data_IF_121388417561
#
_entry.id   IF_121388417561
#
_cell.length_a   1.000
_cell.length_b   1.000
_cell.length_c   1.000
_cell.angle_alpha   90.00
_cell.angle_beta   90.00
_cell.angle_gamma   90.00
#
_symmetry.space_group_name_H-M   'P 1'
#
loop_
_entity.id
_entity.type
_entity.pdbx_description
1 polymer ?
#
# COMPACT_ATOMS: atom_id res chain seq x y z
N UNK A 1 34.18 -8.33 -30.16
CA UNK A 1 33.15 -9.82 -29.29
C UNK A 1 31.50 -8.24 -29.92
N UNK A 2 30.91 -8.78 -30.87
CA UNK A 2 29.72 -8.43 -31.57
C UNK A 2 28.55 -9.02 -30.50
N UNK A 3 27.84 -8.43 -29.32
CA UNK A 3 26.19 -8.85 -29.24
C UNK A 3 25.53 -8.94 -30.11
N UNK A 4 25.61 -10.56 -30.58
CA UNK A 4 24.26 -10.91 -31.88
C UNK A 4 22.96 -9.91 -31.05
N UNK A 5 22.39 -8.87 -31.50
CA UNK A 5 21.32 -8.66 -30.89
C UNK A 5 19.73 -9.05 -30.78
N UNK A 6 19.69 -10.46 -31.43
CA UNK A 6 18.63 -11.07 -31.77
C UNK A 6 18.86 -12.64 -31.91
N UNK A 7 19.07 -13.09 -31.17
CA UNK A 7 19.79 -14.72 -30.75
C UNK A 7 18.23 -14.82 -30.02
N UNK A 8 17.22 -15.76 -30.40
CA UNK A 8 16.10 -16.99 -29.57
C UNK A 8 16.68 -16.29 -27.76
N UNK A 9 17.28 -16.87 -27.30
CA UNK A 9 17.66 -16.67 -25.65
C UNK A 9 17.85 -15.06 -25.45
N UNK A 10 17.88 -14.21 -26.27
CA UNK A 10 17.64 -12.45 -25.75
C UNK A 10 16.28 -12.18 -26.05
N UNK A 11 15.80 -12.96 -27.21
CA UNK A 11 13.83 -12.57 -27.06
C UNK A 11 13.18 -13.45 -25.91
N UNK A 12 13.63 -14.75 -25.73
CA UNK A 12 13.45 -15.28 -24.38
C UNK A 12 12.96 -14.59 -23.05
N UNK A 13 14.71 -14.14 -22.97
CA UNK A 13 15.08 -13.44 -22.10
C UNK A 13 14.18 -11.74 -21.72
N UNK A 14 13.45 -11.59 -23.06
CA UNK A 14 12.91 -10.43 -23.18
C UNK A 14 11.08 -10.47 -22.57
N UNK A 15 11.23 -11.18 -23.43
CA UNK A 15 9.53 -11.88 -22.65
C UNK A 15 8.90 -12.03 -21.94
N UNK A 16 10.18 -12.89 -20.92
CA UNK A 16 10.14 -12.96 -19.55
C UNK A 16 10.47 -11.59 -18.38
N UNK A 17 11.29 -10.81 -19.10
CA UNK A 17 11.22 -9.38 -18.72
C UNK A 17 9.88 -8.52 -18.45
N UNK A 18 9.32 -8.91 -19.87
CA UNK A 18 8.26 -8.55 -20.13
C UNK A 18 6.70 -8.74 -19.23
N UNK A 19 6.91 -9.73 -19.37
CA UNK A 19 6.25 -10.21 -18.41
C UNK A 19 5.71 -10.50 -17.13
N UNK A 20 7.10 -9.96 -16.72
CA UNK A 20 7.10 -9.77 -14.93
C UNK A 20 6.93 -8.16 -14.51
N UNK A 21 7.23 -6.95 -15.63
CA UNK A 21 6.81 -5.71 -15.94
C UNK A 21 5.51 -5.36 -15.91
N UNK A 22 4.62 -6.55 -16.49
CA UNK A 22 3.40 -6.89 -16.79
C UNK A 22 2.62 -6.82 -15.85
N UNK A 23 3.07 -7.78 -14.89
CA UNK A 23 2.71 -7.99 -13.80
C UNK A 23 2.43 -7.15 -12.49
N UNK A 24 3.86 -6.45 -12.52
CA UNK A 24 3.96 -5.22 -11.46
C UNK A 24 3.03 -4.31 -12.13
N UNK A 25 3.06 -3.73 -13.15
CA UNK A 25 2.26 -2.81 -13.81
C UNK A 25 0.59 -3.01 -13.08
N UNK A 26 -0.16 -4.38 -13.62
CA UNK A 26 -1.30 -4.56 -13.19
C UNK A 26 -1.34 -3.96 -11.67
N UNK A 27 -0.55 -5.10 -10.62
CA UNK A 27 -0.27 -4.17 -8.93
C UNK A 27 -0.42 -3.15 -8.83
N UNK A 28 -0.09 -2.02 -9.41
CA UNK A 28 0.47 -1.18 -9.14
C UNK A 28 -0.65 -0.39 -9.78
N UNK A 29 -1.70 -0.52 -10.92
CA UNK A 29 -2.80 -0.01 -11.29
C UNK A 29 -3.78 -0.23 -10.19
N UNK A 30 -3.62 -1.03 -9.53
CA UNK A 30 -4.46 -1.73 -8.84
C UNK A 30 -4.40 -1.15 -7.01
N UNK A 31 -3.07 -1.39 -7.07
CA UNK A 31 -2.50 -0.04 -6.18
C UNK A 31 -3.17 1.56 -5.86
N UNK A 32 -2.65 2.25 -7.08
CA UNK A 32 -3.57 3.06 -7.24
C UNK A 32 -5.46 3.50 -7.26
N UNK A 33 -5.78 2.49 -7.65
CA UNK A 33 -7.22 2.31 -7.74
C UNK A 33 -7.88 2.86 -6.06
N UNK A 34 -7.07 1.71 -5.78
CA UNK A 34 -7.46 1.35 -4.17
C UNK A 34 -7.12 3.09 -3.36
N UNK A 35 -6.09 3.59 -4.01
CA UNK A 35 -5.42 5.29 -2.95
C UNK A 35 -7.16 5.96 -3.88
N UNK A 36 -7.50 6.17 -4.77
CA UNK A 36 -8.32 7.18 -5.18
C UNK A 36 -9.88 7.16 -4.56
N UNK A 37 -10.18 5.93 -3.47
CA UNK A 37 -10.74 5.83 -3.30
C UNK A 37 -10.66 5.05 -1.24
N UNK A 38 -9.53 5.63 -0.57
CA UNK A 38 -8.43 5.87 0.41
C UNK A 38 -8.84 4.21 0.97
N UNK A 39 -8.79 3.39 0.33
CA UNK A 39 -8.86 2.16 1.04
C UNK A 39 -7.33 1.44 1.16
N UNK A 40 -6.71 1.97 2.37
CA UNK A 40 -5.26 1.94 2.32
C UNK A 40 -4.38 0.17 2.57
N UNK A 41 -5.30 -0.18 3.41
CA UNK A 41 -4.71 -1.75 3.41
C UNK A 41 -5.02 -2.12 1.99
N UNK A 42 -5.69 -2.12 0.64
CA UNK A 42 -5.80 -2.30 -0.56
C UNK A 42 -4.20 -2.02 -1.31
N UNK A 43 -4.06 -0.56 -0.83
CA UNK A 43 -2.84 0.08 -1.69
C UNK A 43 -1.31 -0.81 -1.30
N UNK A 44 -1.66 -1.25 0.22
CA UNK A 44 -0.35 -1.53 1.20
C UNK A 44 -0.14 -2.81 0.40
N UNK A 45 -1.34 -4.05 0.71
CA UNK A 45 -0.94 -5.36 -0.19
C UNK A 45 -0.46 -5.44 -1.83
N UNK A 46 -1.04 -4.51 -2.82
CA UNK A 46 -0.96 -4.73 -3.91
C UNK A 46 0.78 -3.61 -4.30
N UNK A 47 1.04 -2.71 -3.84
CA UNK A 47 1.93 -2.24 -3.78
C UNK A 47 3.13 -3.20 -3.15
N UNK A 48 2.84 -3.82 -2.27
CA UNK A 48 3.73 -4.77 -1.48
C UNK A 48 4.05 -5.78 -2.75
N UNK A 49 2.84 -6.42 -3.12
CA UNK A 49 3.16 -7.91 -4.00
C UNK A 49 4.20 -6.91 -4.84
N UNK A 50 3.48 -5.66 -5.66
CA UNK A 50 4.54 -5.38 -7.00
C UNK A 50 5.91 -4.98 -6.52
N UNK A 51 6.26 -5.01 -5.45
CA UNK A 51 7.87 -4.87 -4.48
C UNK A 51 8.00 -6.36 -4.63
N UNK A 52 7.73 -7.20 -4.65
CA UNK A 52 8.19 -8.64 -4.72
C UNK A 52 8.39 -8.73 -5.98
N UNK A 53 7.80 -8.31 -6.50
CA UNK A 53 8.37 -8.28 -8.35
C UNK A 53 9.17 -7.38 -8.48
N UNK A 54 9.15 -6.52 -8.16
CA UNK A 54 10.57 -5.65 -8.75
C UNK A 54 10.24 -4.62 -7.64
N UNK A 55 11.25 -5.13 -6.38
CA UNK A 55 11.72 -4.31 -5.72
C UNK A 55 12.87 -2.65 -5.89
N UNK A 56 13.23 -2.53 -7.06
CA UNK A 56 13.86 -0.93 -7.35
C UNK A 56 12.55 -0.43 -7.96
N UNK A 57 11.61 -0.67 -8.38
CA UNK A 57 9.93 0.11 -8.47
C UNK A 57 9.75 1.08 -7.24
N UNK A 58 10.56 2.69 -7.94
CA UNK A 58 10.39 3.49 -7.06
C UNK A 58 8.82 3.91 -6.65
N UNK A 59 7.74 3.59 -7.65
CA UNK A 59 6.50 4.00 -7.29
C UNK A 59 5.85 2.71 -6.39
N UNK A 60 6.32 1.79 -6.05
CA UNK A 60 5.97 1.03 -5.27
C UNK A 60 6.61 1.24 -3.70
N UNK A 61 7.11 1.24 -3.84
CA UNK A 61 7.75 2.01 -2.85
C UNK A 61 6.89 3.28 -2.13
N UNK A 62 6.53 4.10 -3.20
CA UNK A 62 6.59 5.53 -2.97
C UNK A 62 4.64 4.99 -1.86
N UNK A 63 4.18 4.18 -3.17
CA UNK A 63 2.68 3.80 -2.55
C UNK A 63 2.51 3.28 -1.43
N UNK A 64 3.63 2.44 -0.70
CA UNK A 64 3.25 1.77 0.72
C UNK A 64 3.75 2.34 1.62
N UNK A 65 4.37 3.83 1.13
CA UNK A 65 4.67 4.69 2.65
C UNK A 65 3.50 5.17 2.69
N UNK A 66 3.13 6.02 1.75
CA UNK A 66 1.47 6.97 1.19
C UNK A 66 0.91 6.02 2.13
N UNK A 67 0.58 4.86 1.76
CA UNK A 67 -0.46 3.43 2.56
C UNK A 67 -0.11 3.96 4.00
N UNK A 68 0.99 3.55 4.16
CA UNK A 68 1.37 3.79 5.97
C UNK A 68 0.95 4.76 6.34
N UNK A 69 1.56 5.74 5.88
CA UNK A 69 1.06 7.22 6.53
C UNK A 69 -0.46 7.43 6.79
N UNK A 70 -1.19 7.09 5.61
CA UNK A 70 -2.73 7.40 5.55
C UNK A 70 -3.61 6.40 6.79
N UNK A 71 -2.63 5.13 6.88
CA UNK A 71 -3.16 4.46 8.01
C UNK A 71 -3.20 4.77 9.25
N UNK A 72 -1.98 5.68 9.44
CA UNK A 72 -2.05 5.98 10.80
C UNK A 72 -2.59 7.52 11.69
N UNK A 73 -3.02 8.23 10.24
CA UNK A 73 -3.73 9.08 10.18
C UNK A 73 -5.50 8.81 10.53
N UNK A 74 -5.75 7.70 10.07
CA UNK A 74 -7.01 7.17 10.16
C UNK A 74 -7.29 6.08 11.30
N UNK A 75 -5.83 5.90 12.16
CA UNK A 75 -5.95 5.22 13.24
C UNK A 75 -6.20 6.25 14.61
N UNK A 76 -5.50 7.63 13.86
CA UNK A 76 -5.54 8.84 15.29
C UNK A 76 -6.51 9.50 14.93
N UNK A 77 -7.47 9.31 14.06
CA UNK A 77 -8.99 9.92 14.08
C UNK A 77 -10.11 8.76 14.64
N UNK A 78 -9.87 7.55 14.64
CA UNK A 78 -10.69 6.80 15.17
C UNK A 78 -10.17 6.97 17.06
N UNK A 79 -9.56 7.59 17.20
CA UNK A 79 -9.58 7.48 18.96
C UNK A 79 -10.04 8.70 19.24
N UNK A 80 -9.21 9.78 18.45
CA UNK A 80 -10.05 11.01 18.77
C UNK A 80 -11.73 11.42 19.03
N UNK A 81 -12.25 10.34 17.71
CA UNK A 81 -13.89 9.75 18.16
C UNK A 81 -14.54 9.45 18.75
N UNK A 82 -13.65 8.64 19.69
CA UNK A 82 -14.47 8.04 21.24
C UNK A 82 -15.07 9.06 21.96
N UNK A 83 -16.18 9.44 22.08
CA UNK A 83 -16.37 10.23 23.19
C UNK A 83 -16.03 9.48 24.63
N UNK A 84 -15.37 10.25 25.17
CA UNK A 84 -14.86 10.28 26.86
C UNK A 84 -16.54 9.91 27.57
N UNK A 85 -16.09 8.52 28.54
CA UNK A 85 -17.61 8.21 29.29
C UNK A 85 -17.50 9.52 30.10
N UNK A 86 -18.85 10.05 30.36
CA UNK A 86 -19.37 10.75 30.99
C UNK A 86 -18.68 10.88 32.37
N UNK A 87 -18.38 11.89 33.56
CA UNK A 87 -18.26 11.45 34.57
C UNK A 87 -19.68 10.75 35.06
N UNK A 88 -19.56 10.08 36.38
CA UNK A 88 -20.76 9.19 36.95
C UNK A 88 -20.73 9.95 37.83
N UNK A 89 -21.57 11.25 37.90
CA UNK A 89 -21.91 12.28 39.06
C UNK A 89 -22.98 11.75 39.93
N UNK A 90 -22.96 10.40 40.28
CA UNK A 90 -23.81 9.44 41.48
C UNK A 90 -23.27 9.41 42.88
N UNK A 91 -22.07 10.05 43.14
CA UNK A 91 -21.35 9.65 44.57
C UNK A 91 -21.83 11.35 45.27
N UNK A 92 -22.53 12.38 45.18
CA UNK A 92 -22.26 13.51 45.87
C UNK A 92 -23.56 13.67 46.60
N UNK A 93 -24.53 12.82 46.59
CA UNK A 93 -25.54 12.68 47.47
C UNK A 93 -25.74 11.94 48.92
N UNK A 94 -24.24 11.48 49.09
CA UNK A 94 -24.33 10.55 50.71
C UNK A 94 -23.57 11.27 51.80
N UNK A 95 -23.56 12.56 51.82
CA UNK A 95 -23.27 13.00 53.25
C UNK A 95 -23.79 13.89 54.23
N UNK A 96 -24.78 13.29 55.14
CA UNK A 96 -25.05 13.62 56.53
C UNK A 96 -25.81 15.59 56.39
#
# INVERSE_FOLDING_TARGET
MVVQPQSREAQNLRAAINTREQQRDALLSLARGCGYIARWDCVSRNAGSALEIDSSSREARHLVTLAMQESALASVQAVESEPSPAPDTRDINAHH
#
